data_IF_888054906823
#
_entry.id   IF_888054906823
#
_cell.length_a   1.000
_cell.length_b   1.000
_cell.length_c   1.000
_cell.angle_alpha   90.00
_cell.angle_beta   90.00
_cell.angle_gamma   90.00
#
_symmetry.space_group_name_H-M   'P 1'
#
loop_
_entity.id
_entity.type
_entity.pdbx_description
1 polymer ?
#
# COMPACT_ATOMS: atom_id res chain seq x y z
N UNK A 1 16.73 10.71 -15.96
CA UNK A 1 15.06 10.87 -15.86
C UNK A 1 14.53 11.07 -14.62
N UNK A 2 13.52 12.15 -14.89
CA UNK A 2 13.29 13.37 -13.47
C UNK A 2 12.09 12.44 -12.93
N UNK A 3 12.29 11.77 -12.01
CA UNK A 3 11.33 10.86 -10.72
C UNK A 3 9.96 11.63 -10.56
N UNK A 4 10.49 13.03 -10.14
CA UNK A 4 9.20 13.50 -9.69
C UNK A 4 8.26 13.79 -11.08
N UNK A 5 8.51 14.54 -12.31
CA UNK A 5 7.44 14.68 -13.55
C UNK A 5 7.04 13.14 -13.85
N UNK A 6 7.55 12.30 -13.62
CA UNK A 6 7.17 10.57 -13.70
C UNK A 6 6.44 10.29 -12.61
N UNK A 7 6.23 10.69 -11.51
CA UNK A 7 5.35 10.65 -10.15
C UNK A 7 4.11 11.33 -10.68
N UNK A 8 4.35 12.72 -11.58
CA UNK A 8 3.34 13.75 -11.63
C UNK A 8 2.11 13.10 -12.69
N UNK A 9 3.02 12.61 -14.10
CA UNK A 9 2.21 11.80 -14.69
C UNK A 9 1.42 11.16 -15.04
N UNK A 10 2.01 10.31 -13.97
CA UNK A 10 1.49 8.61 -13.47
C UNK A 10 0.28 9.08 -12.67
N UNK A 11 0.39 10.05 -11.91
CA UNK A 11 -0.60 10.31 -11.29
C UNK A 11 -1.93 11.01 -12.03
N UNK A 12 -1.52 11.72 -13.17
CA UNK A 12 -2.76 12.54 -13.82
C UNK A 12 -3.07 11.31 -15.01
N UNK A 13 -2.51 10.17 -15.40
CA UNK A 13 -3.06 9.33 -16.22
C UNK A 13 -3.60 8.36 -15.41
N UNK A 14 -3.88 8.29 -13.80
CA UNK A 14 -4.62 7.61 -12.91
C UNK A 14 -5.72 8.19 -12.74
N UNK A 15 -6.21 9.29 -13.55
CA UNK A 15 -7.17 10.46 -12.80
C UNK A 15 -8.52 9.78 -14.07
N UNK A 16 -8.00 9.17 -15.24
CA UNK A 16 -9.05 8.16 -16.11
C UNK A 16 -9.99 7.39 -15.61
N UNK A 17 -11.07 7.64 -15.95
CA UNK A 17 -12.47 7.27 -15.46
C UNK A 17 -12.55 5.99 -15.87
N UNK A 18 -12.19 5.17 -17.01
CA UNK A 18 -11.95 4.34 -18.07
C UNK A 18 -11.15 3.26 -16.92
N UNK A 19 -10.24 3.62 -15.66
CA UNK A 19 -9.70 3.00 -15.22
C UNK A 19 -10.79 1.88 -13.76
N UNK A 20 -10.57 0.66 -13.28
CA UNK A 20 -11.31 0.09 -12.35
C UNK A 20 -11.24 0.95 -10.85
N UNK A 21 -12.31 0.96 -10.79
CA UNK A 21 -12.16 1.73 -9.53
C UNK A 21 -11.90 1.01 -8.03
N UNK A 22 -12.05 -0.73 -8.01
CA UNK A 22 -11.48 -1.28 -7.17
C UNK A 22 -9.86 -1.90 -7.46
N UNK A 23 -9.25 -0.87 -8.07
CA UNK A 23 -7.87 -1.44 -8.21
C UNK A 23 -6.93 -0.10 -7.35
N UNK A 24 -5.93 -0.37 -6.92
CA UNK A 24 -4.86 0.26 -6.40
C UNK A 24 -4.33 1.10 -7.71
N UNK A 25 -3.70 1.83 -7.88
CA UNK A 25 -2.86 2.95 -8.20
C UNK A 25 -1.09 2.07 -7.89
N UNK A 26 -0.62 1.58 -8.53
CA UNK A 26 0.66 0.93 -8.21
C UNK A 26 1.99 1.73 -9.67
N UNK A 27 3.23 2.71 -8.59
CA UNK A 27 3.71 3.10 -9.42
C UNK A 27 4.88 2.01 -9.35
N UNK A 28 5.86 1.59 -10.89
CA UNK A 28 7.02 1.07 -10.24
C UNK A 28 8.40 1.76 -10.91
N UNK A 29 9.06 2.27 -9.82
CA UNK A 29 10.18 3.29 -10.08
C UNK A 29 11.65 2.38 -10.09
N UNK A 30 12.59 2.17 -11.37
CA UNK A 30 13.07 1.13 -11.60
C UNK A 30 14.44 2.43 -12.26
N UNK A 31 15.96 1.90 -11.31
CA UNK A 31 16.94 3.11 -11.48
C UNK A 31 18.21 2.62 -10.47
N UNK A 32 18.90 2.80 -11.66
CA UNK A 32 20.52 2.40 -10.95
C UNK A 32 21.46 3.60 -10.24
N UNK A 33 21.07 4.64 -10.03
CA UNK A 33 21.49 5.51 -9.73
C UNK A 33 20.13 7.10 -9.60
N UNK A 34 20.71 8.21 -8.72
CA UNK A 34 19.45 9.18 -8.42
C UNK A 34 20.67 10.38 -8.84
N UNK A 35 19.92 11.17 -9.54
CA UNK A 35 20.79 12.80 -9.73
C UNK A 35 19.79 13.56 -8.84
N UNK A 36 19.87 14.09 -8.05
CA UNK A 36 19.09 15.05 -7.13
C UNK A 36 19.35 16.13 -8.65
N UNK A 37 18.07 17.29 -8.42
CA UNK A 37 18.50 18.03 -9.43
C UNK A 37 17.56 19.25 -8.96
N UNK A 38 17.78 20.63 -9.58
CA UNK A 38 17.42 21.79 -8.89
C UNK A 38 16.26 22.26 -8.49
N UNK A 39 15.05 21.00 -9.68
CA UNK A 39 13.71 21.11 -10.18
C UNK A 39 13.16 20.26 -8.74
N UNK A 40 13.59 20.06 -7.88
CA UNK A 40 12.79 19.71 -6.11
C UNK A 40 12.55 18.48 -6.08
N UNK A 41 12.49 17.99 -4.56
CA UNK A 41 12.53 16.87 -4.01
C UNK A 41 11.46 15.92 -4.46
N UNK A 42 11.27 14.83 -5.03
CA UNK A 42 10.22 13.92 -5.42
C UNK A 42 9.16 13.21 -4.33
N UNK A 43 10.14 13.38 -3.08
CA UNK A 43 9.16 12.89 -1.66
C UNK A 43 8.00 13.49 -1.47
N UNK A 44 7.90 14.50 -1.68
CA UNK A 44 6.62 15.41 -1.44
C UNK A 44 5.35 14.67 -1.98
N UNK A 45 5.72 14.61 -3.48
CA UNK A 45 4.76 14.06 -4.51
C UNK A 45 4.68 12.51 -4.05
N UNK A 46 5.75 12.20 -4.20
CA UNK A 46 5.61 10.52 -3.52
C UNK A 46 4.87 10.37 -1.97
N UNK A 47 5.00 11.75 -1.38
CA UNK A 47 4.46 11.32 0.14
C UNK A 47 2.60 11.15 -0.15
N UNK A 48 2.93 12.38 -1.11
CA UNK A 48 1.28 12.49 -1.46
C UNK A 48 0.20 11.41 -1.82
N UNK A 49 0.78 10.81 -3.35
CA UNK A 49 0.52 9.77 -3.56
C UNK A 49 0.42 8.68 -3.13
N UNK A 50 1.07 8.27 -2.01
CA UNK A 50 0.65 7.36 -0.89
C UNK A 50 -0.30 7.62 0.03
N UNK A 51 -0.24 8.71 0.40
CA UNK A 51 -1.71 9.61 1.38
C UNK A 51 -2.55 8.77 0.81
N UNK A 52 -2.66 9.51 -1.24
CA UNK A 52 -4.26 9.13 -1.67
C UNK A 52 -4.53 7.25 -1.47
N UNK A 53 -3.82 6.74 -0.96
CA UNK A 53 -3.72 5.64 -1.25
C UNK A 53 -3.30 5.19 -2.57
N UNK A 54 -2.40 5.44 -3.62
CA UNK A 54 -1.19 4.56 -4.31
C UNK A 54 -0.08 3.76 -3.58
N UNK A 55 0.23 3.34 -4.30
CA UNK A 55 1.37 2.44 -3.95
C UNK A 55 2.85 2.32 -4.63
N UNK A 56 3.78 2.89 -3.99
CA UNK A 56 5.27 3.37 -4.69
C UNK A 56 6.38 2.11 -4.52
N UNK A 57 6.29 1.01 -5.85
CA UNK A 57 7.68 -0.20 -5.74
C UNK A 57 8.42 0.70 -6.42
N UNK A 58 9.90 0.29 -5.69
CA UNK A 58 10.77 0.68 -6.13
C UNK A 58 11.78 -0.39 -6.58
N UNK A 59 12.69 -0.14 -7.38
CA UNK A 59 13.67 -1.38 -7.99
C UNK A 59 15.29 -1.04 -8.09
N UNK A 60 15.51 -0.88 -7.51
CA UNK A 60 17.14 -0.61 -7.18
C UNK A 60 17.92 -1.59 -7.89
N UNK A 61 18.51 -0.86 -9.14
CA UNK A 61 19.87 -1.48 -9.92
C UNK A 61 20.97 -0.99 -9.32
N UNK A 62 21.64 -1.48 -8.34
CA UNK A 62 23.37 -0.56 -8.51
C UNK A 62 24.22 -0.94 -8.89
N UNK A 63 24.55 -0.28 -9.94
CA UNK A 63 26.15 -0.37 -10.85
C UNK A 63 27.31 -0.38 -10.14
N UNK A 64 28.31 -1.41 -9.76
CA UNK A 64 29.23 -0.94 -9.19
C UNK A 64 29.36 -1.00 -7.96
N UNK A 65 30.60 -0.31 -6.97
CA UNK A 65 30.22 -0.31 -5.65
C UNK A 65 29.29 0.72 -5.25
N UNK A 66 28.64 1.09 -5.86
CA UNK A 66 27.83 2.13 -5.35
C UNK A 66 26.82 1.42 -3.94
N UNK A 67 26.34 2.31 -2.79
CA UNK A 67 26.18 2.07 -1.62
C UNK A 67 24.67 2.44 -2.04
N UNK A 68 24.05 1.59 -1.73
CA UNK A 68 22.47 1.75 -1.75
C UNK A 68 21.72 3.11 -1.43
N UNK A 69 21.12 3.41 -2.57
CA UNK A 69 20.27 4.96 -2.53
C UNK A 69 19.46 5.07 -1.74
N UNK A 70 19.63 6.02 -0.94
CA UNK A 70 18.71 6.33 0.01
C UNK A 70 17.19 7.03 -0.14
N UNK A 71 17.35 7.97 -1.61
CA UNK A 71 16.11 8.18 -2.00
C UNK A 71 14.84 7.23 -2.37
N UNK A 72 15.40 5.83 -2.63
CA UNK A 72 14.37 4.73 -3.41
C UNK A 72 13.38 4.43 -2.32
N UNK A 73 14.47 4.61 -0.97
CA UNK A 73 14.06 3.90 0.22
C UNK A 73 12.89 5.22 0.80
N UNK A 74 13.01 6.51 0.56
CA UNK A 74 11.98 7.74 1.16
C UNK A 74 11.04 7.87 0.01
N UNK A 75 11.05 7.06 -1.22
CA UNK A 75 9.65 7.30 -2.14
C UNK A 75 9.10 5.94 -2.30
N UNK A 76 9.84 4.82 -2.12
CA UNK A 76 8.71 3.68 -1.79
C UNK A 76 7.83 3.54 -0.80
N UNK A 77 6.71 2.74 -1.06
CA UNK A 77 6.03 2.68 0.16
C UNK A 77 6.69 1.64 1.16
N UNK A 78 6.30 1.62 1.91
CA UNK A 78 6.34 0.99 3.97
C UNK A 78 6.62 -0.55 3.30
N UNK A 79 7.79 -1.45 2.99
CA UNK A 79 7.85 -2.76 2.56
C UNK A 79 7.49 -2.91 1.31
N UNK A 80 7.63 -2.08 -0.16
CA UNK A 80 7.55 -2.44 -1.16
C UNK A 80 9.11 -1.81 -2.23
N UNK A 81 9.86 -1.84 -1.15
CA UNK A 81 11.65 -2.00 -1.80
C UNK A 81 11.90 -3.26 -2.30
N UNK A 82 12.21 -3.14 -3.49
CA UNK A 82 13.49 -4.45 -3.72
C UNK A 82 14.67 -3.76 -4.48
N UNK A 83 15.59 -4.54 -4.60
CA UNK A 83 16.66 -4.44 -5.29
C UNK A 83 17.07 -5.58 -6.42
N UNK A 84 17.53 -5.33 -7.64
CA UNK A 84 17.78 -6.07 -8.53
C UNK A 84 19.27 -7.60 -8.05
N UNK A 85 19.62 -7.01 -7.25
CA UNK A 85 20.97 -8.22 -6.51
C UNK A 85 21.15 -8.00 -5.08
N UNK A 86 20.99 -9.23 -4.40
CA UNK A 86 21.46 -8.94 -3.18
C UNK A 86 21.77 -9.99 -2.87
N UNK A 87 23.00 -10.64 -1.74
CA UNK A 87 23.47 -11.62 -0.88
C UNK A 87 23.77 -12.90 -1.84
N UNK A 88 23.84 -12.52 -3.48
CA UNK A 88 24.53 -13.47 -4.23
C UNK A 88 23.19 -13.87 -4.88
N UNK A 89 21.77 -13.05 -4.65
CA UNK A 89 20.92 -13.58 -5.55
C UNK A 89 20.15 -12.69 -6.75
N UNK A 90 19.86 -13.17 -7.76
CA UNK A 90 19.07 -11.88 -8.50
C UNK A 90 17.78 -11.87 -8.04
N UNK A 91 17.28 -10.73 -8.07
CA UNK A 91 15.63 -10.14 -7.82
C UNK A 91 14.79 -11.19 -8.52
N UNK A 92 14.03 -12.29 -7.62
CA UNK A 92 13.15 -12.53 -9.14
C UNK A 92 11.67 -11.96 -9.47
N UNK A 93 10.89 -12.34 -10.57
CA UNK A 93 9.54 -11.96 -10.96
C UNK A 93 9.01 -11.86 -9.99
N UNK A 94 8.63 -13.11 -9.35
CA UNK A 94 7.72 -13.71 -8.17
C UNK A 94 7.79 -12.59 -6.96
N UNK A 95 8.81 -11.58 -7.03
CA UNK A 95 9.19 -11.00 -5.95
C UNK A 95 8.15 -8.93 -5.76
N UNK A 96 8.46 -8.75 -7.30
CA UNK A 96 7.66 -7.87 -8.06
C UNK A 96 6.27 -8.51 -8.05
N UNK A 97 6.10 -9.41 -8.31
CA UNK A 97 4.62 -10.05 -8.46
C UNK A 97 4.00 -10.13 -7.04
N UNK A 98 3.95 -10.32 -6.18
CA UNK A 98 4.07 -10.47 -5.29
C UNK A 98 4.01 -9.55 -4.39
N UNK A 99 4.42 -8.16 -4.29
CA UNK A 99 3.54 -6.79 -4.21
C UNK A 99 2.92 -6.28 -4.75
N UNK A 100 2.79 -6.51 -6.33
CA UNK A 100 1.45 -6.33 -7.29
C UNK A 100 0.08 -6.71 -6.46
N UNK A 101 0.42 -7.52 -5.91
CA UNK A 101 -0.70 -9.01 -5.51
C UNK A 101 -1.18 -7.67 -4.17
N UNK A 102 0.08 -7.72 -3.01
CA UNK A 102 -0.12 -7.24 -1.85
C UNK A 102 -0.37 -5.90 -2.23
N UNK A 103 -0.26 -4.84 -2.68
CA UNK A 103 -0.82 -3.32 -3.09
C UNK A 103 -2.34 -3.53 -4.00
N UNK A 104 -2.89 -4.70 -4.38
CA UNK A 104 -3.73 -4.52 -4.64
C UNK A 104 -5.18 -5.46 -4.03
N UNK A 105 -4.23 -5.60 -2.72
CA UNK A 105 -4.97 -7.00 -1.61
C UNK A 105 -5.08 -5.57 -0.17
N UNK A 106 -6.38 -4.83 -0.43
CA UNK A 106 -6.62 -3.86 0.43
C UNK A 106 -8.34 -4.03 0.83
N UNK A 107 -8.43 -2.68 2.35
CA UNK A 107 -9.76 -3.06 2.70
C UNK A 107 -10.41 -1.70 2.26
N UNK A 108 -11.81 -1.42 2.08
CA UNK A 108 -12.54 -0.66 1.71
C UNK A 108 -12.28 0.36 2.51
N UNK A 109 -12.47 2.28 2.30
CA UNK A 109 -12.26 3.07 2.81
C UNK A 109 -12.96 3.01 4.64
N UNK A 110 -12.16 2.92 5.40
CA UNK A 110 -12.37 3.38 6.91
C UNK A 110 -12.25 1.70 6.98
N UNK A 111 -12.55 0.48 6.55
CA UNK A 111 -12.18 -0.95 6.83
C UNK A 111 -10.85 -1.12 6.95
N UNK A 112 -10.70 -1.87 8.00
CA UNK A 112 -9.34 -1.99 8.38
C UNK A 112 -9.19 -3.84 8.53
N UNK A 113 -7.96 -4.62 8.21
CA UNK A 113 -7.77 -5.79 8.41
C UNK A 113 -7.05 -6.32 9.83
N UNK A 114 -7.82 -7.17 10.29
CA UNK A 114 -7.29 -8.03 11.24
C UNK A 114 -5.74 -8.96 10.76
N UNK A 115 -4.85 -8.03 10.65
CA UNK A 115 -3.44 -8.44 10.75
C UNK A 115 -2.53 -7.55 11.30
N UNK A 116 -1.42 -8.48 10.99
CA UNK A 116 -0.30 -7.89 11.71
C UNK A 116 0.78 -8.01 10.34
N UNK A 117 0.28 -7.79 9.39
CA UNK A 117 2.16 -8.45 8.10
C UNK A 117 1.96 -7.31 7.69
N UNK A 118 3.03 -6.89 7.59
CA UNK A 118 4.15 -5.64 7.07
C UNK A 118 3.83 -5.20 5.96
N UNK A 119 2.66 -5.44 5.43
CA UNK A 119 1.82 -4.92 4.09
C UNK A 119 0.28 -4.24 4.66
N UNK A 120 -0.04 -4.41 5.68
CA UNK A 120 -1.25 -4.31 5.92
C UNK A 120 -2.70 -5.32 4.94
N UNK A 121 -1.95 -6.31 4.37
CA UNK A 121 -3.12 -6.79 3.06
C UNK A 121 -3.98 -7.52 3.96
N UNK A 122 -5.31 -7.37 3.63
CA UNK A 122 -6.09 -8.59 4.76
C UNK A 122 -5.73 -9.99 4.02
N UNK A 123 -5.85 -11.08 5.04
CA UNK A 123 -5.69 -12.55 4.99
C UNK A 123 -6.56 -12.86 4.26
N UNK A 124 -8.10 -12.64 5.01
CA UNK A 124 -9.29 -12.85 4.74
C UNK A 124 -10.39 -12.07 4.60
N UNK A 125 -10.26 -11.10 5.98
CA UNK A 125 -11.63 -10.02 6.43
C UNK A 125 -10.77 -8.50 6.69
N UNK A 126 -12.15 -7.91 6.59
CA UNK A 126 -12.02 -6.61 6.66
C UNK A 126 -12.53 -5.99 7.64
N UNK A 127 -12.77 -5.58 8.70
CA UNK A 127 -13.40 -5.28 9.99
C UNK A 127 -13.30 -3.68 9.70
N UNK A 128 -14.67 -3.01 10.44
CA UNK A 128 -15.26 -1.42 10.46
C UNK A 128 -15.70 -1.55 11.77
N UNK A 129 -14.28 -1.31 12.59
CA UNK A 129 -14.68 -0.80 14.26
C UNK A 129 -15.90 0.25 14.16
N UNK A 130 -16.23 -0.34 15.60
CA UNK A 130 -17.64 0.81 15.18
C UNK A 130 -17.72 1.08 16.65
N UNK A 131 -17.22 1.97 17.62
CA UNK A 131 -17.47 2.57 19.03
C UNK A 131 -18.56 2.37 19.54
N UNK A 132 -19.65 2.50 19.04
CA UNK A 132 -21.28 2.69 19.21
C UNK A 132 -21.59 1.24 20.54
N UNK A 133 -21.85 1.66 21.48
CA UNK A 133 -22.47 0.77 22.82
C UNK A 133 -23.87 0.18 21.50
N UNK A 134 -24.30 -1.03 21.49
CA UNK A 134 -25.82 -1.51 20.97
C UNK A 134 -25.97 -3.37 21.45
N UNK A 135 -27.45 -3.28 21.23
CA UNK A 135 -27.65 -4.63 21.60
C UNK A 135 -27.40 -5.41 20.68
N UNK A 136 -26.36 -6.66 20.36
CA UNK A 136 -26.68 -7.70 19.02
C UNK A 136 -27.33 -7.36 17.86
N UNK A 137 -28.98 -7.53 18.45
CA UNK A 137 -29.85 -7.67 17.37
C UNK A 137 -29.73 -6.06 16.69
N UNK A 138 -29.59 -4.92 17.52
CA UNK A 138 -29.68 -3.53 16.49
C UNK A 138 -28.32 -3.35 15.86
N UNK A 139 -27.07 -3.80 16.40
CA UNK A 139 -25.72 -3.81 15.68
C UNK A 139 -25.69 -4.59 14.43
N UNK A 140 -26.38 -5.59 14.42
CA UNK A 140 -26.32 -6.52 13.08
C UNK A 140 -27.03 -6.06 12.51
N UNK A 141 -28.01 -5.42 12.63
CA UNK A 141 -29.43 -4.56 11.49
C UNK A 141 -28.69 -3.48 10.82
N UNK A 142 -28.14 -2.62 11.86
CA UNK A 142 -27.19 -1.54 11.28
C UNK A 142 -25.82 -2.02 10.29
N UNK A 143 -25.37 -2.88 10.76
CA UNK A 143 -24.08 -3.54 9.93
C UNK A 143 -24.60 -4.15 8.71
N UNK A 144 -25.75 -4.64 8.63
CA UNK A 144 -26.47 -5.19 7.18
C UNK A 144 -26.35 -4.03 6.30
N UNK A 145 -27.71 -2.87 7.15
CA UNK A 145 -28.31 -1.83 6.52
C UNK A 145 -27.34 -1.05 5.76
N UNK A 146 -26.30 -0.61 6.82
CA UNK A 146 -25.56 0.70 6.63
C UNK A 146 -24.36 -0.07 5.33
N UNK A 147 -23.54 -0.95 5.78
CA UNK A 147 -22.74 -1.29 4.80
C UNK A 147 -22.63 -2.73 4.36
N UNK A 148 -23.80 -3.07 4.02
CA UNK A 148 -23.52 -4.74 3.80
C UNK A 148 -23.06 -5.49 3.66
N UNK A 149 -22.36 -5.57 5.55
CA UNK A 149 -21.81 -6.24 6.15
C UNK A 149 -22.50 -7.10 7.44
N UNK A 150 -21.95 -7.80 8.25
CA UNK A 150 -22.10 -8.96 9.18
C UNK A 150 -21.49 -8.39 10.13
N UNK A 151 -22.18 -8.94 11.28
CA UNK A 151 -21.47 -8.63 12.54
C UNK A 151 -20.50 -9.72 12.67
N UNK A 152 -19.01 -8.81 13.09
CA UNK A 152 -17.88 -9.97 13.21
C UNK A 152 -18.27 -10.87 14.59
N UNK A 153 -17.63 -11.67 14.51
CA UNK A 153 -17.73 -12.79 15.95
C UNK A 153 -16.18 -12.14 16.50
N UNK A 154 -16.50 -12.45 17.67
CA UNK A 154 -15.05 -12.11 18.69
C UNK A 154 -14.78 -13.31 18.98
N UNK A 155 -14.22 -13.80 18.66
CA UNK A 155 -13.43 -15.76 18.66
C UNK A 155 -11.96 -15.36 20.04
N UNK A 156 -11.13 -14.66 19.52
CA UNK A 156 -10.13 -14.66 21.02
C UNK A 156 -9.76 -12.81 21.55
N UNK A 157 -9.32 -12.88 22.30
CA UNK A 157 -9.17 -12.00 23.02
C UNK A 157 -8.01 -10.80 22.51
N UNK A 158 -7.27 -11.22 21.15
CA UNK A 158 -6.48 -10.15 20.37
C UNK A 158 -7.06 -9.56 19.70
N UNK A 159 -8.67 -10.22 18.87
CA UNK A 159 -9.55 -10.03 18.13
C UNK A 159 -10.48 -9.31 19.01
N UNK A 160 -10.68 -9.31 19.80
CA UNK A 160 -11.59 -8.01 20.91
C UNK A 160 -11.10 -7.01 21.00
N UNK A 161 -9.48 -6.98 21.47
CA UNK A 161 -8.64 -5.87 21.90
C UNK A 161 -8.57 -5.32 20.69
N UNK A 162 -8.99 -6.20 18.76
CA UNK A 162 -8.44 -4.98 17.70
C UNK A 162 -10.09 -4.45 17.28
N UNK A 163 -10.66 -5.03 17.26
CA UNK A 163 -12.53 -4.20 17.37
C UNK A 163 -12.89 -3.45 17.94
N UNK A 164 -12.70 -3.16 19.78
CA UNK A 164 -12.26 -2.18 20.27
C UNK A 164 -11.86 -0.86 20.71
N UNK A 165 -10.79 -1.51 20.08
CA UNK A 165 -9.63 0.05 19.53
C UNK A 165 -10.39 1.23 19.39
#
# INVERSE_FOLDING_TARGET
MYVLMAISLARERFASPTHRRAARQVIVIVGSTYAQTVYGEPTRVAKEFRADGGTIITIEYPQGTVKRIPIFKKLASPNYRLVNYRDGKQLRAQELRQLLCKANCFCKRKWVPYNKDKWNAPRGECYLPVKISSTQRLASQTCQRKNDGILAVDEDIKKDAFLTK
#
